data_IF_642018410556
#
_entry.id   IF_642018410556
#
_cell.length_a   1.000
_cell.length_b   1.000
_cell.length_c   1.000
_cell.angle_alpha   90.00
_cell.angle_beta   90.00
_cell.angle_gamma   90.00
#
_symmetry.space_group_name_H-M   'P 1'
#
loop_
_entity.id
_entity.type
_entity.pdbx_description
1 polymer ?
#
# COMPACT_ATOMS: atom_id res chain seq x y z
N UNK A 1 -100.17 24.05 72.48
CA UNK A 1 -99.48 25.27 72.12
C UNK A 1 -98.13 24.82 72.40
N UNK A 2 -97.31 24.14 72.89
CA UNK A 2 -96.11 24.19 72.97
C UNK A 2 -95.40 22.95 71.61
N UNK A 3 -96.40 22.28 71.46
CA UNK A 3 -95.90 21.74 70.16
C UNK A 3 -95.91 22.05 68.88
N UNK A 4 -96.36 23.49 68.53
CA UNK A 4 -96.38 24.01 67.46
C UNK A 4 -95.71 24.98 67.37
N UNK A 5 -94.92 25.83 68.40
CA UNK A 5 -93.66 26.63 68.48
C UNK A 5 -92.33 25.73 68.19
N UNK A 6 -92.37 24.53 68.80
CA UNK A 6 -91.02 23.88 68.64
C UNK A 6 -90.63 23.52 67.07
N UNK A 7 -92.29 22.87 65.96
CA UNK A 7 -91.99 22.93 65.26
C UNK A 7 -91.91 23.92 64.35
N UNK A 8 -92.17 25.23 64.06
CA UNK A 8 -91.64 26.49 63.68
C UNK A 8 -90.48 26.73 64.22
N UNK A 9 -89.64 26.67 65.36
CA UNK A 9 -88.42 26.58 65.52
C UNK A 9 -87.25 25.86 64.70
N UNK A 10 -87.73 24.17 64.62
CA UNK A 10 -87.10 23.21 64.01
C UNK A 10 -86.95 24.21 62.46
N UNK A 11 -88.43 23.97 62.02
CA UNK A 11 -88.58 24.39 60.06
C UNK A 11 -87.46 25.61 60.07
N UNK A 12 -87.78 26.69 61.09
CA UNK A 12 -86.65 27.95 60.57
C UNK A 12 -85.20 27.85 60.59
N UNK A 13 -84.76 26.75 61.41
CA UNK A 13 -83.25 26.08 61.55
C UNK A 13 -83.01 25.15 60.28
N UNK A 14 -83.72 24.89 59.77
CA UNK A 14 -83.95 23.66 58.47
C UNK A 14 -84.13 24.89 57.05
N UNK A 15 -84.49 26.08 57.29
CA UNK A 15 -84.60 26.35 56.03
C UNK A 15 -83.65 27.18 55.79
N UNK A 16 -82.37 27.92 56.99
CA UNK A 16 -81.52 28.53 57.32
C UNK A 16 -80.39 27.78 56.48
N UNK A 17 -80.43 26.75 57.14
CA UNK A 17 -79.09 25.83 56.56
C UNK A 17 -79.27 25.27 55.30
N UNK A 18 -80.51 25.10 55.02
CA UNK A 18 -81.02 24.70 53.29
C UNK A 18 -80.52 26.31 51.90
N UNK A 19 -80.67 27.36 52.92
CA UNK A 19 -80.22 28.36 52.28
C UNK A 19 -78.57 28.65 52.01
N UNK A 20 -78.34 28.25 53.30
CA UNK A 20 -76.36 28.62 53.58
C UNK A 20 -76.17 27.65 52.44
N UNK A 21 -76.52 26.06 52.24
CA UNK A 21 -76.00 25.31 52.18
C UNK A 21 -76.41 25.64 49.64
N UNK A 22 -77.13 26.18 49.74
CA UNK A 22 -77.47 27.15 47.92
C UNK A 22 -76.64 27.44 47.82
N UNK A 23 -75.98 29.09 48.83
CA UNK A 23 -74.76 29.98 48.68
C UNK A 23 -73.98 29.57 48.38
N UNK A 24 -73.11 28.63 49.36
CA UNK A 24 -71.81 27.87 49.00
C UNK A 24 -71.48 26.97 47.79
N UNK A 25 -72.97 26.03 47.28
CA UNK A 25 -72.97 25.04 46.05
C UNK A 25 -72.78 25.99 44.79
N UNK A 26 -73.30 27.71 45.04
CA UNK A 26 -73.23 28.65 43.63
C UNK A 26 -72.11 29.27 43.81
N UNK A 27 -71.09 29.53 45.01
CA UNK A 27 -69.57 29.75 45.01
C UNK A 27 -68.52 28.56 44.40
N UNK A 28 -69.32 27.48 44.95
CA UNK A 28 -67.78 26.90 43.91
C UNK A 28 -68.46 26.37 42.14
N UNK A 29 -69.74 26.70 41.92
CA UNK A 29 -69.59 26.54 40.44
C UNK A 29 -70.54 25.39 40.09
N UNK A 30 -70.75 24.38 41.40
CA UNK A 30 -71.92 23.16 41.30
C UNK A 30 -73.03 23.83 41.15
N UNK A 31 -73.61 22.60 40.03
CA UNK A 31 -75.04 22.63 39.40
C UNK A 31 -75.62 22.13 41.22
N UNK A 32 -77.00 23.51 41.14
CA UNK A 32 -77.71 23.47 41.90
C UNK A 32 -78.63 22.41 41.39
N UNK A 33 -78.74 21.28 42.79
CA UNK A 33 -79.79 20.17 42.24
C UNK A 33 -80.71 19.89 43.64
N UNK A 34 -81.55 19.35 43.75
CA UNK A 34 -81.97 19.29 44.84
C UNK A 34 -81.73 18.35 45.77
N UNK A 35 -81.10 17.22 45.14
CA UNK A 35 -79.75 16.26 45.45
C UNK A 35 -78.99 16.91 46.61
N UNK A 36 -78.03 17.55 45.59
CA UNK A 36 -77.02 18.75 46.62
C UNK A 36 -76.91 19.43 47.29
N UNK A 37 -78.60 20.00 47.11
CA UNK A 37 -78.63 20.76 47.99
C UNK A 37 -79.13 20.62 49.92
N UNK A 38 -80.06 19.29 49.50
CA UNK A 38 -80.88 18.57 50.59
C UNK A 38 -79.51 17.72 51.27
N UNK A 39 -78.11 17.23 50.50
CA UNK A 39 -77.33 16.77 51.13
C UNK A 39 -76.45 17.55 52.05
N UNK A 40 -75.81 18.81 51.16
CA UNK A 40 -74.95 19.75 52.01
C UNK A 40 -75.71 19.97 53.02
N UNK A 41 -77.54 20.54 53.27
CA UNK A 41 -77.93 21.18 54.64
C UNK A 41 -78.34 19.95 55.32
N UNK A 42 -77.81 18.67 55.15
CA UNK A 42 -78.65 17.56 56.46
C UNK A 42 -80.27 17.38 56.50
N UNK A 43 -80.71 17.88 55.26
CA UNK A 43 -82.12 17.62 55.52
C UNK A 43 -82.78 16.56 54.72
N UNK A 44 -83.80 15.70 54.52
CA UNK A 44 -84.41 14.94 53.68
C UNK A 44 -84.78 15.72 52.19
N UNK A 45 -84.86 15.06 51.30
CA UNK A 45 -85.32 15.46 49.88
C UNK A 45 -86.43 15.74 49.90
N UNK A 46 -87.56 14.61 50.98
CA UNK A 46 -88.60 14.80 50.77
C UNK A 46 -89.46 16.26 52.01
N UNK A 47 -88.19 16.85 52.25
CA UNK A 47 -88.66 17.88 53.19
C UNK A 47 -88.79 19.14 52.61
N UNK A 48 -87.91 18.97 51.12
CA UNK A 48 -87.57 20.37 50.05
C UNK A 48 -89.17 20.45 49.46
N UNK A 49 -89.89 19.01 49.33
CA UNK A 49 -90.92 19.00 48.33
C UNK A 49 -92.25 18.84 49.11
N UNK A 50 -92.18 19.28 50.25
CA UNK A 50 -92.93 19.78 51.54
C UNK A 50 -94.06 20.92 50.45
N UNK A 51 -95.47 20.55 50.46
CA UNK A 51 -96.34 21.90 49.74
C UNK A 51 -96.82 22.77 51.05
N UNK A 52 -95.70 23.92 51.01
CA UNK A 52 -95.42 25.03 51.64
C UNK A 52 -94.81 26.24 50.85
N UNK A 53 -94.86 27.26 51.24
CA UNK A 53 -94.41 28.38 50.50
C UNK A 53 -92.75 29.18 50.77
N UNK A 54 -92.34 28.44 51.92
CA UNK A 54 -90.99 28.65 52.00
C UNK A 54 -90.36 27.53 51.02
N UNK A 55 -90.64 26.26 51.58
CA UNK A 55 -90.29 25.12 50.31
C UNK A 55 -90.47 25.73 48.66
N UNK A 56 -91.25 26.26 48.58
CA UNK A 56 -91.49 26.75 47.34
C UNK A 56 -90.71 27.71 46.81
N UNK A 57 -90.47 28.18 47.09
CA UNK A 57 -89.54 29.38 47.55
C UNK A 57 -87.91 28.66 47.38
N UNK A 58 -87.36 28.21 48.20
CA UNK A 58 -85.94 27.57 47.91
C UNK A 58 -86.30 26.62 46.66
N UNK A 59 -87.16 26.40 46.20
CA UNK A 59 -87.09 25.30 45.08
C UNK A 59 -86.74 26.25 43.68
N UNK A 60 -87.51 27.55 44.05
CA UNK A 60 -87.97 28.57 42.78
C UNK A 60 -86.03 29.00 42.63
N UNK A 61 -85.77 29.07 44.30
CA UNK A 61 -84.12 29.82 43.50
C UNK A 61 -82.88 28.49 43.93
N UNK A 62 -83.56 27.08 43.49
CA UNK A 62 -82.84 26.22 43.34
C UNK A 62 -82.64 26.03 41.48
N UNK A 63 -84.34 26.55 41.09
CA UNK A 63 -84.16 26.49 39.89
C UNK A 63 -83.93 27.31 39.14
N UNK A 64 -83.03 28.86 39.88
CA UNK A 64 -82.60 29.71 39.52
C UNK A 64 -82.70 30.89 39.61
N UNK A 65 -83.41 31.27 40.49
CA UNK A 65 -84.43 32.23 40.85
C UNK A 65 -82.99 32.97 42.31
N UNK A 66 -83.37 34.55 42.59
CA UNK A 66 -82.74 35.13 43.65
C UNK A 66 -83.09 34.60 45.11
N UNK A 67 -82.31 34.66 45.97
CA UNK A 67 -82.61 34.48 47.44
C UNK A 67 -83.03 35.48 47.79
N UNK A 68 -84.63 35.40 48.55
CA UNK A 68 -85.38 36.52 48.66
C UNK A 68 -84.28 37.41 50.00
N UNK A 69 -84.33 38.58 49.63
CA UNK A 69 -83.73 39.60 50.83
C UNK A 69 -83.93 39.46 51.95
N UNK A 70 -84.82 39.27 52.89
CA UNK A 70 -84.91 38.42 54.35
C UNK A 70 -84.24 37.81 54.53
N UNK A 71 -83.69 36.62 54.05
CA UNK A 71 -82.73 35.72 54.38
C UNK A 71 -81.47 36.05 54.21
N UNK A 72 -81.00 36.64 53.55
CA UNK A 72 -79.57 37.53 53.52
C UNK A 72 -79.11 37.83 54.57
N UNK A 73 -79.84 38.56 55.25
CA UNK A 73 -79.70 39.40 56.06
C UNK A 73 -79.28 38.87 57.64
N UNK A 74 -79.60 37.51 57.57
CA UNK A 74 -78.73 36.59 58.83
C UNK A 74 -77.51 35.34 58.60
N UNK A 75 -77.53 35.73 57.49
CA UNK A 75 -75.86 34.86 56.88
C UNK A 75 -75.12 35.85 57.88
N UNK A 76 -74.06 34.86 58.48
CA UNK A 76 -72.33 35.36 58.46
C UNK A 76 -71.75 35.46 57.86
N UNK A 77 -71.36 36.81 58.29
CA UNK A 77 -70.42 37.48 57.19
C UNK A 77 -68.73 37.00 56.94
N UNK A 78 -68.74 35.87 56.60
CA UNK A 78 -67.35 34.80 56.83
C UNK A 78 -67.07 35.17 55.33
N UNK A 79 -67.27 35.93 54.78
CA UNK A 79 -67.26 36.00 52.89
C UNK A 79 -66.34 37.60 53.00
N UNK A 80 -65.05 37.61 53.75
CA UNK A 80 -63.79 38.49 53.09
C UNK A 80 -62.77 37.51 53.22
N UNK A 81 -62.12 37.40 52.36
CA UNK A 81 -60.73 37.20 51.99
C UNK A 81 -60.16 36.19 51.72
N UNK A 82 -60.00 35.50 50.21
CA UNK A 82 -59.47 34.24 50.19
C UNK A 82 -58.29 34.67 49.04
N UNK A 83 -58.39 36.02 48.60
CA UNK A 83 -57.41 36.87 48.07
C UNK A 83 -56.02 36.59 47.36
N UNK A 84 -55.63 37.13 48.69
CA UNK A 84 -54.10 36.66 48.88
C UNK A 84 -53.46 35.90 48.99
N UNK A 85 -54.00 34.35 49.18
CA UNK A 85 -53.64 33.17 48.47
C UNK A 85 -54.01 32.56 47.73
N UNK A 86 -54.89 33.34 46.81
CA UNK A 86 -55.20 32.78 44.94
C UNK A 86 -53.88 33.42 44.81
N UNK A 87 -53.93 34.34 44.73
CA UNK A 87 -52.59 35.40 43.93
C UNK A 87 -51.58 34.81 44.30
N UNK A 88 -50.99 35.08 45.82
CA UNK A 88 -49.87 33.79 45.72
C UNK A 88 -49.36 32.22 45.11
N UNK A 89 -50.98 31.46 44.67
CA UNK A 89 -50.75 30.63 43.95
C UNK A 89 -50.80 30.70 43.14
N UNK A 90 -51.18 31.56 41.89
CA UNK A 90 -51.12 32.09 40.98
C UNK A 90 -49.79 32.07 40.67
N UNK A 91 -48.91 33.21 41.39
CA UNK A 91 -47.80 33.62 41.17
C UNK A 91 -47.22 32.32 40.93
N UNK A 92 -47.08 31.77 42.40
CA UNK A 92 -45.99 30.55 42.11
C UNK A 92 -46.01 29.33 41.22
N UNK A 93 -47.50 29.32 40.61
CA UNK A 93 -47.85 28.80 39.53
C UNK A 93 -47.63 29.39 38.09
N UNK A 94 -47.33 30.57 37.89
CA UNK A 94 -46.68 31.41 36.93
C UNK A 94 -44.97 30.90 36.69
N UNK A 95 -44.43 31.02 37.95
CA UNK A 95 -42.95 30.75 38.30
C UNK A 95 -42.78 29.46 38.03
N UNK A 96 -43.26 28.65 38.09
CA UNK A 96 -43.49 27.41 37.92
C UNK A 96 -43.40 27.10 36.49
N UNK A 97 -44.34 27.86 35.78
CA UNK A 97 -44.60 27.33 34.04
C UNK A 97 -43.69 28.29 33.46
N UNK A 98 -42.92 29.27 33.75
CA UNK A 98 -42.16 30.31 33.14
C UNK A 98 -40.70 29.13 33.04
N UNK A 99 -40.55 28.83 34.30
CA UNK A 99 -39.27 27.68 34.52
C UNK A 99 -39.34 26.43 33.63
N UNK A 100 -40.64 25.81 33.31
CA UNK A 100 -40.71 24.81 32.88
C UNK A 100 -40.54 25.08 31.23
N UNK A 101 -41.10 26.56 31.01
CA UNK A 101 -40.97 27.38 29.61
C UNK A 101 -39.66 27.54 28.72
N UNK A 102 -38.59 27.61 29.59
CA UNK A 102 -37.18 28.12 29.70
C UNK A 102 -36.36 26.61 29.20
N UNK A 103 -36.73 25.83 30.29
CA UNK A 103 -36.21 24.50 30.65
C UNK A 103 -36.37 23.59 28.88
N UNK A 104 -37.21 23.81 28.62
CA UNK A 104 -38.32 23.54 27.41
C UNK A 104 -37.58 24.01 26.29
N UNK A 105 -37.16 25.18 25.81
CA UNK A 105 -36.17 26.24 24.90
C UNK A 105 -35.23 25.87 25.11
N UNK A 106 -34.53 25.85 26.33
CA UNK A 106 -33.12 25.43 26.32
C UNK A 106 -32.79 24.30 25.68
N UNK A 107 -33.75 22.99 25.60
CA UNK A 107 -33.89 21.22 25.30
C UNK A 107 -33.96 21.50 23.88
N UNK A 108 -35.12 22.50 23.65
CA UNK A 108 -35.38 22.54 22.27
C UNK A 108 -34.03 22.97 21.18
N UNK A 109 -33.12 24.10 21.51
CA UNK A 109 -32.39 25.05 21.18
C UNK A 109 -30.82 23.65 21.16
N UNK A 110 -30.33 23.01 22.17
CA UNK A 110 -29.70 22.02 22.53
C UNK A 110 -29.83 21.22 21.24
N UNK A 111 -31.16 20.47 21.15
CA UNK A 111 -31.21 19.47 20.39
C UNK A 111 -30.96 20.37 18.46
N UNK A 112 -31.72 21.50 18.27
CA UNK A 112 -31.80 22.22 17.08
C UNK A 112 -30.20 22.37 16.87
N UNK A 113 -29.20 22.92 17.90
CA UNK A 113 -27.84 22.60 16.97
C UNK A 113 -27.03 21.36 17.25
N UNK A 114 -27.76 20.71 18.04
CA UNK A 114 -27.10 18.98 17.42
C UNK A 114 -27.78 18.22 16.13
N UNK A 115 -28.76 19.09 15.88
CA UNK A 115 -29.25 18.69 14.14
C UNK A 115 -28.88 19.54 13.34
N UNK A 116 -28.30 20.52 13.54
CA UNK A 116 -27.37 21.63 12.37
C UNK A 116 -26.61 20.65 12.50
N UNK A 117 -25.31 20.55 13.07
CA UNK A 117 -24.04 19.89 13.51
C UNK A 117 -24.38 18.36 12.70
N UNK A 118 -25.10 17.52 13.18
CA UNK A 118 -25.40 16.64 11.76
C UNK A 118 -25.84 17.11 10.64
N UNK A 119 -26.47 17.25 10.31
CA UNK A 119 -26.41 18.16 9.13
C UNK A 119 -25.50 18.96 7.76
N UNK A 120 -24.71 19.68 9.09
CA UNK A 120 -23.79 20.00 8.64
C UNK A 120 -22.89 18.92 8.49
N UNK A 121 -22.34 17.78 9.12
CA UNK A 121 -21.37 16.69 9.10
C UNK A 121 -22.27 16.14 7.78
N UNK A 122 -23.18 15.45 7.62
CA UNK A 122 -23.67 14.70 6.56
C UNK A 122 -23.29 15.38 5.28
N UNK A 123 -23.89 17.00 5.36
CA UNK A 123 -23.56 17.82 4.42
C UNK A 123 -22.20 17.81 3.73
N UNK A 124 -21.33 17.88 4.85
CA UNK A 124 -19.67 17.95 4.02
C UNK A 124 -19.43 16.46 3.34
N UNK A 125 -20.01 15.87 4.38
CA UNK A 125 -19.39 14.35 3.78
C UNK A 125 -20.16 13.81 2.70
N UNK A 126 -21.44 14.32 2.06
CA UNK A 126 -22.15 14.23 0.94
C UNK A 126 -21.19 14.81 -0.08
N UNK A 127 -20.90 16.13 0.38
CA UNK A 127 -20.15 16.63 -0.96
C UNK A 127 -19.15 16.63 -1.18
N UNK A 128 -17.94 15.57 -0.25
CA UNK A 128 -16.86 15.04 -0.48
C UNK A 128 -17.08 13.69 -1.19
N UNK A 129 -18.22 13.46 -1.52
CA UNK A 129 -18.67 11.86 -2.67
C UNK A 129 -18.82 12.02 -3.61
N UNK A 130 -18.96 13.11 -5.11
CA UNK A 130 -18.70 13.14 -6.25
C UNK A 130 -17.14 13.37 -6.35
N UNK A 131 -16.28 14.48 -6.18
CA UNK A 131 -14.72 15.04 -6.45
C UNK A 131 -14.18 14.39 -6.00
N UNK A 132 -14.34 13.06 -4.95
CA UNK A 132 -13.07 12.73 -4.57
C UNK A 132 -13.49 10.84 -4.85
N UNK A 133 -15.07 10.73 -5.10
CA UNK A 133 -14.77 9.56 -6.02
C UNK A 133 -14.41 9.51 -7.21
N UNK A 134 -14.35 11.03 -7.97
CA UNK A 134 -13.99 11.06 -9.80
C UNK A 134 -12.56 11.04 -9.20
N UNK A 135 -11.89 11.69 -8.32
CA UNK A 135 -10.13 11.75 -8.36
C UNK A 135 -9.87 10.47 -7.53
N UNK A 136 -10.31 9.37 -6.60
CA UNK A 136 -10.43 8.48 -6.18
C UNK A 136 -10.26 7.23 -7.71
N UNK A 137 -11.41 7.53 -8.75
CA UNK A 137 -11.41 6.35 -10.02
C UNK A 137 -10.87 7.08 -11.00
N UNK A 138 -10.02 8.45 -10.76
CA UNK A 138 -8.80 9.05 -11.65
C UNK A 138 -7.94 7.94 -11.80
N UNK A 139 -7.06 7.84 -10.28
CA UNK A 139 -6.28 7.60 -9.78
C UNK A 139 -5.87 5.90 -9.89
N UNK A 140 -7.20 5.49 -10.20
CA UNK A 140 -7.58 3.96 -10.31
C UNK A 140 -7.33 3.33 -11.83
N UNK A 141 -7.65 4.43 -12.21
CA UNK A 141 -7.45 4.54 -14.24
C UNK A 141 -6.31 4.82 -14.17
N UNK A 142 -5.49 5.65 -13.70
CA UNK A 142 -3.66 5.97 -13.80
C UNK A 142 -3.33 4.59 -13.30
N UNK A 143 -3.40 4.18 -12.28
CA UNK A 143 -3.29 2.40 -11.35
C UNK A 143 -3.10 1.72 -12.19
N UNK A 144 -4.43 1.57 -13.41
CA UNK A 144 -4.30 0.41 -13.97
C UNK A 144 -3.55 0.52 -15.47
N UNK A 145 -3.48 1.76 -15.75
CA UNK A 145 -2.59 1.92 -16.61
C UNK A 145 -0.89 2.06 -16.40
N UNK A 146 -0.65 2.15 -15.59
CA UNK A 146 0.63 1.59 -14.88
C UNK A 146 0.91 0.65 -14.78
N UNK A 147 0.02 0.00 -14.22
CA UNK A 147 0.31 -1.69 -13.77
C UNK A 147 -0.14 -2.37 -15.23
N UNK A 148 -0.69 -2.15 -16.21
CA UNK A 148 -0.59 -2.60 -17.88
C UNK A 148 1.08 -2.04 -18.49
N UNK A 149 1.35 -0.71 -18.00
CA UNK A 149 2.53 -0.65 -18.89
C UNK A 149 3.86 -1.20 -18.12
N UNK A 150 4.02 -1.32 -17.02
CA UNK A 150 4.74 -2.31 -16.37
C UNK A 150 5.03 -3.75 -16.59
N UNK A 151 3.37 -4.29 -16.86
CA UNK A 151 3.02 -5.77 -17.56
C UNK A 151 3.84 -5.70 -18.68
N UNK A 152 3.38 -4.71 -19.85
CA UNK A 152 4.51 -4.43 -20.78
C UNK A 152 5.74 -4.31 -20.84
N UNK A 153 6.33 -3.07 -20.08
CA UNK A 153 7.36 -2.91 -20.00
C UNK A 153 8.38 -4.55 -19.16
N UNK A 154 7.60 -5.07 -18.04
CA UNK A 154 8.27 -6.40 -17.48
C UNK A 154 8.09 -7.73 -19.00
N UNK A 155 7.20 -8.26 -19.72
CA UNK A 155 7.26 -8.77 -20.81
C UNK A 155 8.27 -8.17 -21.75
N UNK A 156 8.45 -6.45 -21.98
CA UNK A 156 9.34 -5.76 -23.25
C UNK A 156 10.77 -6.28 -22.33
N UNK A 157 11.21 -6.20 -20.92
CA UNK A 157 12.16 -7.21 -20.68
C UNK A 157 12.60 -8.55 -20.23
N UNK A 158 11.54 -8.94 -20.42
CA UNK A 158 11.14 -10.69 -20.66
C UNK A 158 11.76 -10.58 -21.90
N UNK A 159 11.10 -9.99 -23.19
CA UNK A 159 11.40 -10.35 -24.69
C UNK A 159 12.87 -10.13 -24.72
N UNK A 160 13.65 -8.97 -24.10
CA UNK A 160 14.85 -8.28 -24.43
C UNK A 160 15.99 -9.11 -23.57
N UNK A 161 15.00 -9.67 -22.26
CA UNK A 161 16.09 -11.19 -21.42
C UNK A 161 16.13 -12.01 -22.45
N UNK A 162 15.06 -12.79 -23.12
CA UNK A 162 14.89 -13.55 -24.06
C UNK A 162 15.13 -13.74 -25.63
N UNK A 163 15.71 -11.94 -25.94
CA UNK A 163 16.72 -11.56 -26.99
C UNK A 163 18.46 -11.86 -26.82
N UNK A 164 18.10 -11.09 -24.98
CA UNK A 164 19.36 -10.99 -24.71
C UNK A 164 19.83 -12.54 -23.75
N UNK A 165 18.72 -13.41 -23.89
CA UNK A 165 19.06 -14.92 -23.30
C UNK A 165 18.67 -15.60 -24.69
N UNK A 166 18.23 -15.38 -25.64
CA UNK A 166 18.80 -15.47 -26.75
C UNK A 166 19.86 -14.32 -27.49
N UNK A 167 20.31 -14.10 -25.77
CA UNK A 167 22.26 -14.32 -26.12
C UNK A 167 22.75 -14.85 -27.35
N UNK A 168 23.71 -14.39 -28.24
CA UNK A 168 24.40 -13.82 -27.82
C UNK A 168 25.43 -14.41 -26.50
N UNK A 169 25.07 -15.64 -26.65
CA UNK A 169 26.14 -16.56 -25.77
C UNK A 169 27.05 -16.80 -27.44
N UNK A 170 27.25 -15.93 -27.78
CA UNK A 170 28.39 -15.94 -27.56
C UNK A 170 29.54 -16.02 -26.28
N UNK A 171 29.31 -16.99 -25.84
CA UNK A 171 29.85 -17.41 -24.50
C UNK A 171 31.11 -17.00 -24.64
N UNK A 172 32.07 -15.46 -24.12
CA UNK A 172 32.24 -14.90 -24.86
C UNK A 172 33.51 -15.76 -25.87
N UNK A 173 33.51 -15.61 -27.02
CA UNK A 173 33.92 -16.79 -27.89
C UNK A 173 35.38 -16.29 -28.07
N UNK A 174 36.19 -16.74 -27.08
CA UNK A 174 37.33 -16.10 -26.63
C UNK A 174 38.39 -16.49 -28.46
N UNK A 175 38.42 -15.51 -29.09
CA UNK A 175 38.60 -15.49 -30.56
C UNK A 175 40.07 -15.88 -30.44
N UNK A 176 40.25 -17.04 -31.08
CA UNK A 176 41.66 -17.53 -31.49
C UNK A 176 42.23 -17.02 -32.82
N UNK A 177 43.84 -16.34 -32.28
CA UNK A 177 44.57 -15.98 -33.38
C UNK A 177 45.96 -17.21 -34.12
N UNK A 178 46.65 -17.17 -34.68
CA UNK A 178 47.45 -17.89 -34.63
C UNK A 178 48.74 -17.33 -35.61
N UNK A 179 49.84 -17.21 -35.21
CA UNK A 179 51.62 -16.89 -36.18
C UNK A 179 51.92 -18.46 -36.07
N UNK A 180 51.99 -18.79 -37.85
CA UNK A 180 52.80 -20.18 -38.15
C UNK A 180 53.82 -19.60 -38.39
N UNK A 181 55.28 -19.85 -37.87
CA UNK A 181 56.66 -19.97 -38.66
C UNK A 181 56.76 -21.20 -39.38
N UNK A 182 56.94 -21.37 -40.68
CA UNK A 182 57.18 -22.90 -41.15
C UNK A 182 58.57 -23.39 -40.48
N UNK A 183 59.08 -24.57 -40.06
CA UNK A 183 60.44 -24.78 -40.18
C UNK A 183 61.60 -25.17 -41.19
N UNK A 184 60.86 -24.35 -42.68
CA UNK A 184 61.67 -24.45 -43.74
C UNK A 184 62.56 -23.22 -43.72
N UNK A 185 62.39 -22.24 -42.82
CA UNK A 185 62.63 -21.03 -43.06
C UNK A 185 64.35 -20.97 -42.49
N UNK A 186 64.61 -19.46 -42.42
CA UNK A 186 65.95 -19.31 -42.43
C UNK A 186 65.52 -18.36 -41.21
N UNK A 187 66.81 -18.74 -39.88
CA UNK A 187 66.29 -17.69 -39.20
C UNK A 187 65.72 -15.93 -39.09
N UNK A 188 66.47 -15.60 -40.07
CA UNK A 188 66.32 -14.23 -40.77
C UNK A 188 64.63 -13.58 -41.23
N UNK A 189 64.61 -15.12 -41.51
CA UNK A 189 63.31 -14.89 -42.84
C UNK A 189 62.14 -15.14 -42.10
N UNK A 190 62.33 -15.91 -40.88
CA UNK A 190 61.47 -16.43 -39.78
C UNK A 190 61.19 -15.68 -38.54
N UNK A 191 62.27 -14.61 -38.38
CA UNK A 191 61.89 -13.35 -37.60
C UNK A 191 61.41 -12.36 -38.27
N UNK A 192 61.78 -12.14 -39.62
CA UNK A 192 60.89 -10.86 -40.19
C UNK A 192 59.73 -11.01 -40.59
N UNK A 193 59.03 -12.48 -40.94
CA UNK A 193 57.95 -13.32 -40.91
C UNK A 193 56.87 -12.85 -39.33
N UNK A 194 57.68 -13.50 -38.43
CA UNK A 194 57.18 -13.08 -37.22
C UNK A 194 56.96 -11.67 -37.05
N UNK A 195 57.58 -10.52 -37.24
CA UNK A 195 57.71 -9.71 -36.80
C UNK A 195 56.06 -8.77 -37.85
N UNK A 196 56.25 -8.89 -38.82
CA UNK A 196 55.25 -8.85 -39.77
C UNK A 196 54.01 -9.50 -39.44
N UNK A 197 53.80 -10.39 -39.13
CA UNK A 197 52.34 -11.35 -38.46
C UNK A 197 52.12 -10.78 -37.26
N UNK A 198 53.13 -10.54 -36.25
CA UNK A 198 53.09 -9.91 -34.61
C UNK A 198 52.46 -8.58 -34.80
N UNK A 199 53.11 -7.49 -36.12
CA UNK A 199 52.08 -5.97 -36.40
C UNK A 199 51.01 -6.37 -36.69
N UNK A 200 50.85 -7.16 -38.14
CA UNK A 200 49.40 -7.45 -38.39
C UNK A 200 48.02 -7.38 -37.30
N UNK A 201 48.58 -8.58 -36.29
CA UNK A 201 47.91 -8.14 -35.42
C UNK A 201 47.94 -7.69 -34.49
N UNK A 202 49.33 -7.05 -33.33
CA UNK A 202 49.04 -6.51 -33.06
C UNK A 202 50.29 -5.08 -33.17
N UNK A 203 49.28 -4.03 -33.95
CA UNK A 203 49.86 -3.17 -34.63
C UNK A 203 50.51 -1.80 -33.30
N UNK A 204 49.80 -1.89 -31.98
CA UNK A 204 50.31 -1.44 -31.26
C UNK A 204 50.22 -1.77 -29.49
N UNK A 205 50.41 -1.32 -28.64
CA UNK A 205 50.16 -1.57 -27.40
C UNK A 205 48.69 -1.26 -27.16
N UNK A 206 47.92 -0.43 -27.29
CA UNK A 206 46.63 -0.13 -27.07
C UNK A 206 45.96 -1.41 -27.55
N UNK A 207 45.78 -2.09 -28.72
CA UNK A 207 45.64 -3.55 -29.54
C UNK A 207 45.98 -4.87 -28.42
N UNK A 208 47.09 -4.36 -28.13
CA UNK A 208 47.78 -5.52 -27.17
C UNK A 208 46.97 -5.74 -26.13
N UNK A 209 46.59 -4.48 -25.78
CA UNK A 209 45.83 -5.10 -24.29
C UNK A 209 44.19 -5.81 -24.43
N UNK A 210 43.89 -6.13 -25.53
CA UNK A 210 42.86 -7.01 -26.29
C UNK A 210 43.10 -8.49 -26.11
N UNK A 211 44.44 -8.87 -26.16
CA UNK A 211 45.03 -10.17 -25.79
C UNK A 211 44.79 -10.73 -24.39
N UNK A 212 44.46 -11.52 -23.81
CA UNK A 212 44.33 -12.03 -22.58
C UNK A 212 45.04 -13.02 -22.15
N UNK A 213 45.54 -14.15 -23.49
CA UNK A 213 46.42 -15.52 -23.48
C UNK A 213 47.46 -15.46 -24.57
N UNK A 214 48.77 -15.18 -24.51
CA UNK A 214 49.50 -15.12 -25.61
C UNK A 214 50.27 -16.93 -25.18
N UNK A 215 50.25 -18.13 -26.02
CA UNK A 215 51.28 -19.21 -26.17
C UNK A 215 52.04 -19.75 -27.50
N UNK A 216 53.54 -19.63 -26.91
CA UNK A 216 54.27 -20.26 -27.52
C UNK A 216 54.08 -21.90 -27.55
N UNK A 217 53.97 -21.99 -28.82
CA UNK A 217 53.32 -23.10 -29.13
C UNK A 217 55.03 -24.47 -30.03
N UNK A 218 55.80 -24.78 -28.98
CA UNK A 218 56.78 -25.05 -29.39
C UNK A 218 57.17 -26.95 -29.35
N UNK A 219 58.20 -27.31 -30.04
CA UNK A 219 58.45 -28.45 -30.61
C UNK A 219 58.89 -28.79 -32.22
N UNK A 220 59.03 -30.02 -32.20
CA UNK A 220 59.77 -30.42 -33.46
C UNK A 220 58.84 -30.39 -34.79
N UNK A 221 59.55 -30.08 -35.96
CA UNK A 221 58.33 -30.42 -37.21
C UNK A 221 57.69 -31.54 -36.84
N UNK A 222 56.13 -31.62 -37.21
CA UNK A 222 55.24 -33.14 -37.16
C UNK A 222 55.17 -33.52 -35.90
N UNK A 223 55.06 -32.82 -34.97
CA UNK A 223 54.66 -33.25 -33.44
C UNK A 223 53.24 -33.14 -33.05
N UNK A 224 52.88 -32.79 -33.99
CA UNK A 224 50.97 -32.17 -33.64
C UNK A 224 50.65 -30.91 -33.22
N UNK A 225 51.29 -30.04 -33.15
CA UNK A 225 51.27 -28.91 -32.74
C UNK A 225 50.10 -27.92 -33.18
N UNK A 226 50.07 -27.95 -34.73
CA UNK A 226 48.78 -27.45 -35.26
C UNK A 226 47.11 -27.99 -34.61
N UNK A 227 47.67 -29.12 -35.07
CA UNK A 227 46.12 -30.31 -34.08
C UNK A 227 45.67 -29.80 -33.11
N UNK A 228 47.26 -30.05 -31.81
CA UNK A 228 46.75 -29.68 -30.89
C UNK A 228 46.38 -28.09 -30.28
N UNK A 229 47.04 -26.93 -30.93
CA UNK A 229 46.32 -25.50 -31.29
C UNK A 229 44.26 -25.96 -31.42
N UNK A 230 44.85 -26.70 -32.64
CA UNK A 230 42.86 -26.71 -32.73
C UNK A 230 41.77 -26.93 -31.80
N UNK A 231 42.56 -27.74 -31.22
CA UNK A 231 41.59 -28.71 -30.05
C UNK A 231 41.46 -27.97 -28.61
N UNK A 232 41.95 -27.26 -28.88
CA UNK A 232 42.47 -26.10 -27.46
C UNK A 232 41.06 -25.53 -27.17
N UNK A 233 40.81 -24.88 -25.94
CA UNK A 233 39.17 -23.60 -26.13
C UNK A 233 39.98 -22.59 -26.01
N UNK A 234 39.62 -21.59 -26.37
CA UNK A 234 39.82 -20.35 -25.89
C UNK A 234 39.70 -20.18 -24.08
N UNK A 235 40.72 -19.87 -23.43
CA UNK A 235 40.39 -19.88 -22.14
C UNK A 235 39.41 -19.47 -21.29
N UNK A 236 39.16 -18.36 -21.86
CA UNK A 236 38.15 -17.22 -21.58
C UNK A 236 37.62 -15.88 -22.51
N UNK A 237 36.88 -15.19 -21.79
CA UNK A 237 36.73 -13.90 -22.89
C UNK A 237 38.08 -13.26 -23.31
N UNK A 238 37.94 -12.94 -24.34
CA UNK A 238 39.26 -12.12 -24.94
C UNK A 238 39.83 -12.70 -26.30
N UNK A 239 40.90 -12.14 -26.34
CA UNK A 239 41.71 -13.08 -27.69
C UNK A 239 42.92 -13.59 -27.46
N UNK A 240 42.93 -15.17 -27.86
CA UNK A 240 44.06 -15.64 -27.77
C UNK A 240 45.32 -15.95 -28.84
N UNK A 241 46.52 -15.73 -28.74
CA UNK A 241 47.13 -15.72 -29.66
C UNK A 241 48.47 -16.81 -29.08
N UNK A 242 48.24 -17.92 -30.28
CA UNK A 242 49.10 -18.60 -30.43
C UNK A 242 50.23 -18.38 -31.41
N UNK A 243 51.35 -18.74 -31.19
CA UNK A 243 53.16 -18.70 -31.93
C UNK A 243 53.27 -19.96 -32.24
N UNK A 244 52.96 -20.83 -33.30
CA UNK A 244 53.58 -21.68 -33.94
C UNK A 244 54.96 -21.92 -34.33
N UNK A 245 55.73 -23.04 -33.88
CA UNK A 245 56.90 -22.62 -34.57
C UNK A 245 57.74 -23.90 -33.64
N UNK A 246 59.19 -24.12 -34.32
CA UNK A 246 59.88 -25.07 -34.15
C UNK A 246 60.31 -24.51 -32.98
N UNK A 247 61.00 -23.58 -32.70
CA UNK A 247 61.23 -22.66 -31.11
C UNK A 247 62.37 -23.50 -30.64
N UNK A 248 62.88 -24.29 -31.45
CA UNK A 248 63.99 -25.21 -30.40
C UNK A 248 65.40 -24.96 -29.98
N UNK A 249 65.90 -23.47 -29.98
CA UNK A 249 66.64 -22.75 -29.02
C UNK A 249 66.07 -21.41 -28.14
N UNK A 250 67.04 -21.56 -27.42
CA UNK A 250 66.65 -20.78 -26.19
C UNK A 250 66.74 -18.86 -26.70
N UNK A 251 67.39 -18.64 -27.35
CA UNK A 251 67.93 -17.44 -28.07
C UNK A 251 66.76 -16.82 -28.95
N UNK A 252 65.91 -18.13 -30.13
CA UNK A 252 64.91 -17.37 -30.78
C UNK A 252 63.70 -17.06 -29.31
N UNK A 253 63.57 -18.26 -28.87
CA UNK A 253 62.65 -17.94 -27.46
C UNK A 253 62.45 -16.87 -27.47
N UNK A 254 63.70 -16.37 -26.67
CA UNK A 254 64.12 -15.14 -25.74
C UNK A 254 63.91 -14.07 -26.76
N UNK A 255 63.70 -13.70 -27.88
CA UNK A 255 64.26 -12.85 -28.59
C UNK A 255 62.76 -12.54 -29.28
N UNK A 256 62.02 -13.55 -29.51
CA UNK A 256 60.78 -13.18 -30.06
C UNK A 256 59.36 -13.25 -28.17
N UNK A 257 59.66 -13.58 -27.56
CA UNK A 257 59.28 -13.28 -25.98
C UNK A 257 59.24 -11.47 -25.67
N UNK A 258 60.34 -11.27 -25.97
CA UNK A 258 61.07 -10.01 -25.84
C UNK A 258 59.82 -9.27 -26.27
N UNK A 259 59.39 -9.44 -27.83
CA UNK A 259 58.72 -8.55 -28.68
C UNK A 259 57.45 -8.69 -28.38
N UNK A 260 56.56 -10.09 -28.30
CA UNK A 260 55.51 -10.06 -28.10
C UNK A 260 55.21 -8.99 -26.11
N UNK A 261 56.10 -9.23 -25.31
CA UNK A 261 55.75 -8.36 -24.23
C UNK A 261 56.13 -7.18 -24.53
N UNK A 262 56.46 -6.70 -25.77
CA UNK A 262 56.92 -5.13 -25.47
C UNK A 262 55.39 -4.69 -26.32
N UNK A 263 54.78 -5.37 -26.35
CA UNK A 263 53.28 -4.97 -27.11
C UNK A 263 51.86 -5.44 -25.73
N UNK A 264 52.06 -6.36 -25.44
CA UNK A 264 51.13 -7.21 -24.81
C UNK A 264 51.43 -7.46 -23.16
N UNK A 265 50.24 -7.11 -22.40
CA UNK A 265 50.47 -7.42 -21.17
C UNK A 265 49.77 -8.35 -20.71
N UNK A 266 49.82 -8.99 -21.49
CA UNK A 266 48.93 -10.84 -21.53
C UNK A 266 49.44 -11.91 -20.72
N UNK A 267 49.49 -13.10 -19.57
CA UNK A 267 50.12 -14.38 -19.38
C UNK A 267 50.99 -14.48 -20.70
N UNK A 268 52.20 -14.88 -21.19
CA UNK A 268 52.78 -15.55 -22.10
C UNK A 268 53.37 -16.63 -21.46
N UNK A 269 52.94 -17.65 -22.01
CA UNK A 269 53.08 -19.61 -21.80
C UNK A 269 53.67 -19.81 -22.83
N UNK A 270 54.40 -20.79 -22.37
CA UNK A 270 55.37 -21.80 -23.33
C UNK A 270 54.63 -23.13 -23.31
N UNK A 271 53.91 -24.10 -24.40
CA UNK A 271 53.42 -25.16 -24.56
C UNK A 271 54.37 -25.94 -25.12
N UNK A 272 55.61 -26.61 -24.41
CA UNK A 272 56.19 -27.36 -25.21
C UNK A 272 55.81 -29.33 -25.82
N UNK A 273 55.93 -29.57 -27.17
CA UNK A 273 55.10 -30.28 -27.24
C UNK A 273 56.41 -31.94 -27.09
N UNK A 274 56.19 -33.02 -26.33
CA UNK A 274 57.19 -33.54 -25.92
C UNK A 274 57.08 -35.18 -27.00
N UNK A 275 56.86 -34.16 -27.75
CA UNK A 275 56.74 -35.91 -29.06
C UNK A 275 58.26 -35.95 -29.70
N UNK A 276 58.84 -37.26 -29.57
CA UNK A 276 59.96 -37.70 -29.68
C UNK A 276 60.45 -37.27 -31.26
N UNK A 277 61.56 -37.41 -31.60
CA UNK A 277 62.12 -37.51 -33.22
C UNK A 277 61.71 -38.89 -33.95
N UNK A 278 61.60 -39.94 -33.36
CA UNK A 278 61.61 -40.98 -33.60
C UNK A 278 59.87 -40.91 -34.44
N UNK A 279 59.01 -40.69 -33.59
CA UNK A 279 57.50 -40.37 -34.33
C UNK A 279 57.42 -39.49 -35.02
N UNK A 280 57.88 -37.93 -35.17
CA UNK A 280 58.27 -37.54 -35.89
C UNK A 280 58.36 -37.70 -37.39
N UNK A 281 59.93 -38.44 -37.40
CA UNK A 281 60.34 -38.78 -38.48
C UNK A 281 59.04 -39.95 -38.94
N UNK A 282 58.65 -40.99 -38.03
CA UNK A 282 57.38 -41.34 -38.63
C UNK A 282 56.24 -40.76 -39.44
N UNK A 283 56.01 -39.99 -38.85
CA UNK A 283 54.81 -38.86 -39.42
C UNK A 283 55.29 -38.47 -40.95
N UNK A 284 56.54 -38.30 -40.64
CA UNK A 284 57.20 -38.04 -42.19
C UNK A 284 56.96 -38.95 -43.63
N UNK A 285 57.21 -40.16 -43.05
CA UNK A 285 57.04 -40.92 -43.86
C UNK A 285 55.97 -41.10 -45.01
N UNK A 286 55.89 -41.54 -46.09
CA UNK A 286 55.35 -40.98 -47.52
C UNK A 286 53.34 -40.82 -47.22
N UNK A 287 52.94 -39.69 -46.92
CA UNK A 287 51.95 -39.57 -47.54
C UNK A 287 52.31 -38.70 -48.98
N UNK A 288 51.76 -38.60 -49.94
CA UNK A 288 51.65 -38.52 -51.27
C UNK A 288 51.66 -36.82 -51.14
N UNK A 289 52.64 -35.73 -50.45
CA UNK A 289 52.43 -34.03 -50.09
C UNK A 289 53.89 -33.93 -50.42
N UNK A 290 53.98 -33.58 -51.12
CA UNK A 290 55.17 -33.07 -51.68
C UNK A 290 55.44 -31.53 -51.07
N UNK A 291 55.23 -31.18 -50.30
CA UNK A 291 55.02 -29.78 -49.55
C UNK A 291 55.57 -29.77 -47.87
N UNK A 292 55.80 -30.66 -47.22
CA UNK A 292 56.15 -31.17 -45.76
C UNK A 292 57.67 -31.07 -45.24
N UNK A 293 57.78 -31.09 -43.94
CA UNK A 293 59.37 -30.65 -43.73
C UNK A 293 60.11 -32.40 -43.80
N UNK A 294 61.21 -32.07 -44.46
CA UNK A 294 62.53 -33.24 -44.36
C UNK A 294 62.20 -33.90 -43.18
N UNK A 295 62.82 -35.45 -43.64
CA UNK A 295 63.75 -35.85 -42.78
C UNK A 295 65.25 -35.24 -42.04
N UNK A 296 65.68 -34.56 -43.35
CA UNK A 296 66.92 -34.38 -42.74
C UNK A 296 66.41 -33.22 -41.75
N UNK A 297 65.25 -31.81 -42.08
CA UNK A 297 65.39 -30.86 -41.26
C UNK A 297 64.64 -31.04 -39.75
N UNK A 298 63.96 -32.04 -39.70
CA UNK A 298 63.75 -32.96 -38.64
C UNK A 298 64.68 -33.34 -37.57
N UNK A 299 65.74 -34.16 -38.41
CA UNK A 299 66.81 -34.14 -37.55
C UNK A 299 67.96 -32.78 -37.36
N UNK A 300 67.85 -32.39 -37.96
CA UNK A 300 68.62 -31.27 -37.87
C UNK A 300 68.28 -30.32 -36.41
N UNK A 301 66.59 -30.07 -36.56
CA UNK A 301 66.10 -29.15 -35.63
C UNK A 301 66.20 -30.26 -34.50
N UNK A 302 66.13 -31.26 -34.24
CA UNK A 302 66.30 -32.29 -33.24
C UNK A 302 67.59 -32.02 -32.47
N UNK A 303 68.65 -32.29 -32.88
CA UNK A 303 70.04 -31.89 -33.09
C UNK A 303 70.77 -30.91 -32.13
N UNK A 304 69.50 -29.83 -32.11
CA UNK A 304 69.59 -28.08 -31.60
C UNK A 304 68.65 -27.98 -31.08
N UNK A 305 67.99 -28.50 -30.59
CA UNK A 305 66.88 -28.42 -29.79
C UNK A 305 67.43 -28.26 -28.13
N UNK A 306 67.43 -27.37 -27.67
CA UNK A 306 67.48 -26.93 -26.30
C UNK A 306 66.30 -27.44 -25.30
N UNK A 307 66.19 -27.59 -24.12
CA UNK A 307 65.10 -27.49 -23.23
C UNK A 307 64.97 -26.11 -22.94
N UNK A 308 63.12 -25.86 -22.66
CA UNK A 308 62.62 -24.75 -21.92
C UNK A 308 62.82 -24.80 -20.80
N UNK A 309 63.39 -23.53 -20.41
CA UNK A 309 63.92 -23.56 -18.80
C UNK A 309 62.93 -21.96 -18.51
N UNK A 310 62.44 -22.61 -17.28
CA UNK A 310 61.67 -20.93 -16.60
C UNK A 310 62.82 -19.57 -16.34
N UNK A 311 63.73 -20.05 -16.54
CA UNK A 311 64.95 -18.87 -16.76
C UNK A 311 64.84 -17.97 -17.93
N UNK A 312 64.15 -18.29 -19.18
CA UNK A 312 63.56 -18.04 -20.19
C UNK A 312 62.60 -17.17 -20.27
N UNK A 313 61.93 -16.30 -18.55
CA UNK A 313 61.30 -15.51 -18.44
C UNK A 313 59.71 -16.05 -18.99
N UNK A 314 58.98 -16.66 -19.75
CA UNK A 314 57.67 -17.21 -19.55
C UNK A 314 57.10 -17.39 -18.45
N UNK A 315 55.81 -16.92 -18.18
CA UNK A 315 55.04 -16.97 -17.13
C UNK A 315 54.60 -18.21 -17.01
N UNK A 316 54.50 -19.02 -17.65
CA UNK A 316 54.13 -20.73 -17.10
C UNK A 316 55.06 -21.80 -18.43
N UNK A 317 55.32 -23.11 -17.82
CA UNK A 317 55.25 -23.74 -18.97
C UNK A 317 54.72 -24.76 -18.92
N UNK A 318 54.37 -25.38 -19.84
CA UNK A 318 53.36 -26.75 -20.36
C UNK A 318 54.23 -27.65 -20.88
N UNK A 319 54.20 -28.85 -20.44
CA UNK A 319 54.57 -30.18 -21.10
C UNK A 319 53.25 -30.73 -21.75
N UNK A 320 53.23 -31.07 -23.00
CA UNK A 320 52.37 -31.47 -23.46
C UNK A 320 52.80 -33.21 -24.23
N UNK A 321 52.22 -34.24 -23.93
CA UNK A 321 52.46 -35.77 -24.36
C UNK A 321 51.78 -36.01 -25.11
#
# INVERSE_FOLDING_TARGET
MQSKILRDMARGKSLQAVYAAIAHLRQEGEQLTVASVARAAGVGRSTLYQDNDDWNAVMAVIDGGDIPPAVVVNMPSVFRRREPSRIKWLSDRIGALEKELEETINFADATYQRLVDQLQYYFAISHETPSRRDEVRKQRIELTATYEEIGRLKQEVRRLTDEGGRSNVIGAKGRKRHISIPPEMSVAKAMDHFLTELHRHIPDKAVGKAFTSITFVCGLPLSGKSTWIDRQAAPGPGTSLFIEGTLHTEELRTVLLAQVKRLCEAEVRCAWLLTGADECLRRAMPSNVAAGPTEELIRAIHAGTERVSVMESFDSLVGVR
#
